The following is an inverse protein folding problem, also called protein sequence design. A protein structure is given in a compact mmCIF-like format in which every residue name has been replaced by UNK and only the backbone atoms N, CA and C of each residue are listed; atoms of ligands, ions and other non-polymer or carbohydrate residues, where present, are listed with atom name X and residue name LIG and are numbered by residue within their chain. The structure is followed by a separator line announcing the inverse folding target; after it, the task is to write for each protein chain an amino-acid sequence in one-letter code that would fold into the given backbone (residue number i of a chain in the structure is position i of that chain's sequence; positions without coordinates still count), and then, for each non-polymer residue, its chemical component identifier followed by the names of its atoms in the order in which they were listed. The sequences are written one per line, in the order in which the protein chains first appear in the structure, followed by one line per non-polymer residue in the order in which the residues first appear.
data_IF_998583582443
#
_entry.id   IF_998583582443
#
_cell.length_a   1.000
_cell.length_b   1.000
_cell.length_c   1.000
_cell.angle_alpha   90.00
_cell.angle_beta   90.00
_cell.angle_gamma   90.00
#
_symmetry.space_group_name_H-M   'P 1'
#
loop_
_entity.id
_entity.type
_entity.pdbx_description
1 polymer ?
#
# COMPACT_ATOMS: atom_id res chain seq x y z
N UNK A 1 -19.36 -37.17 28.15
CA UNK A 1 -18.71 -36.12 26.93
C UNK A 1 -18.37 -37.64 25.62
N UNK A 2 -19.25 -36.77 24.97
CA UNK A 2 -19.02 -37.36 23.43
C UNK A 2 -17.52 -36.79 22.83
N UNK A 3 -16.87 -37.89 22.33
CA UNK A 3 -15.73 -37.30 21.75
C UNK A 3 -16.11 -37.74 20.19
N UNK A 4 -15.60 -36.72 19.34
CA UNK A 4 -15.74 -37.23 17.77
C UNK A 4 -14.33 -37.32 17.43
N UNK A 5 -13.47 -38.58 17.07
CA UNK A 5 -12.37 -38.97 16.63
C UNK A 5 -12.65 -39.15 14.64
N UNK A 6 -12.14 -38.08 14.29
CA UNK A 6 -11.79 -38.25 12.96
C UNK A 6 -10.68 -37.09 12.31
N UNK A 7 -9.87 -37.83 11.18
CA UNK A 7 -8.88 -37.03 10.74
C UNK A 7 -9.34 -35.98 9.60
N UNK A 8 -10.38 -36.09 9.08
CA UNK A 8 -11.17 -35.32 8.17
C UNK A 8 -12.57 -35.14 8.19
N UNK A 9 -12.58 -34.00 8.03
CA UNK A 9 -14.19 -33.70 7.73
C UNK A 9 -14.88 -33.18 6.29
N UNK A 10 -15.67 -33.97 6.07
CA UNK A 10 -16.33 -33.23 4.37
C UNK A 10 -17.56 -33.11 4.50
N UNK A 11 -17.76 -31.64 3.43
CA UNK A 11 -19.33 -31.89 3.28
C UNK A 11 -19.55 -32.88 2.12
N UNK A 12 -20.98 -33.31 2.61
CA UNK A 12 -21.64 -34.22 1.77
C UNK A 12 -21.59 -34.45 0.16
N UNK A 13 -21.64 -32.95 -0.60
CA UNK A 13 -21.56 -32.83 -1.76
C UNK A 13 -20.00 -32.62 -2.54
N UNK A 14 -18.94 -33.00 -1.41
CA UNK A 14 -17.55 -32.72 -1.88
C UNK A 14 -16.86 -33.82 -1.54
N UNK A 15 -16.83 -34.84 -2.62
CA UNK A 15 -16.45 -35.75 -2.87
C UNK A 15 -15.42 -36.17 -3.18
N UNK A 16 -14.09 -36.55 -2.49
CA UNK A 16 -13.05 -36.76 -2.36
C UNK A 16 -11.54 -35.47 -1.87
N UNK A 17 -12.56 -34.87 -1.54
CA UNK A 17 -11.37 -33.34 -0.43
C UNK A 17 -12.10 -33.03 0.48
N UNK A 18 -11.37 -33.29 1.38
CA UNK A 18 -11.82 -32.94 2.95
C UNK A 18 -11.59 -31.20 3.14
N UNK A 19 -12.52 -31.09 3.69
CA UNK A 19 -12.81 -29.85 3.92
C UNK A 19 -12.08 -28.99 5.21
N UNK A 20 -11.95 -29.74 5.95
CA UNK A 20 -11.05 -29.66 7.12
C UNK A 20 -9.87 -30.98 7.58
N UNK A 21 -8.62 -30.77 7.69
CA UNK A 21 -7.80 -32.31 8.26
C UNK A 21 -7.35 -31.74 9.20
N UNK A 22 -7.45 -32.93 10.45
CA UNK A 22 -6.85 -32.60 11.50
C UNK A 22 -5.72 -33.34 11.27
N UNK A 23 -4.28 -32.71 11.88
CA UNK A 23 -2.76 -33.16 11.60
C UNK A 23 -3.12 -33.86 13.15
N UNK A 24 -1.72 -34.80 13.19
CA UNK A 24 -1.39 -35.40 14.15
C UNK A 24 -0.66 -34.72 15.58
N UNK A 25 -0.37 -33.56 14.64
CA UNK A 25 0.53 -32.62 15.97
C UNK A 25 -0.40 -31.82 16.30
N UNK A 26 -1.75 -31.85 16.16
CA UNK A 26 -2.83 -30.69 16.22
C UNK A 26 -2.94 -29.56 15.57
N UNK A 27 -2.48 -30.12 14.03
CA UNK A 27 -2.77 -28.52 13.29
C UNK A 27 -3.97 -28.43 12.70
N UNK A 28 -4.84 -27.91 12.62
CA UNK A 28 -5.69 -27.77 11.19
C UNK A 28 -5.58 -27.13 10.30
N UNK A 29 -5.27 -27.59 9.16
CA UNK A 29 -6.00 -27.83 7.83
C UNK A 29 -7.24 -27.35 6.98
N UNK A 30 -8.03 -26.22 6.41
CA UNK A 30 -9.13 -26.02 6.03
C UNK A 30 -8.70 -25.84 4.31
N UNK A 31 -9.71 -26.68 3.43
CA UNK A 31 -9.45 -27.02 2.02
C UNK A 31 -9.31 -25.73 1.01
N UNK A 32 -9.89 -24.47 2.12
CA UNK A 32 -9.74 -22.85 1.70
C UNK A 32 -9.27 -22.30 2.28
N UNK A 33 -8.71 -20.82 2.11
CA UNK A 33 -8.50 -20.09 2.99
C UNK A 33 -9.70 -19.98 3.83
N UNK A 34 -9.69 -19.54 4.99
CA UNK A 34 -10.50 -19.45 6.02
C UNK A 34 -9.97 -17.73 6.57
N UNK A 35 -9.45 -16.86 6.14
CA UNK A 35 -9.24 -15.70 6.44
C UNK A 35 -9.76 -14.71 5.41
N UNK A 36 -9.75 -13.18 6.05
CA UNK A 36 -10.65 -12.51 4.97
C UNK A 36 -10.20 -12.04 3.43
N UNK A 37 -8.61 -12.30 4.10
CA UNK A 37 -7.77 -12.11 2.71
C UNK A 37 -7.20 -13.12 2.17
N UNK A 38 -6.78 -13.46 0.66
CA UNK A 38 -6.03 -14.32 0.41
C UNK A 38 -4.36 -14.47 0.39
N UNK A 39 -4.40 -13.15 0.31
CA UNK A 39 -2.80 -12.54 -0.20
C UNK A 39 -2.82 -11.04 0.43
N UNK A 40 -1.70 -10.58 0.19
CA UNK A 40 -1.32 -8.71 -0.07
C UNK A 40 -0.10 -8.60 -0.56
N UNK A 41 0.15 -7.15 -0.70
CA UNK A 41 1.15 -6.94 -0.91
C UNK A 41 1.33 -5.63 -0.50
N UNK A 42 2.96 -4.95 -0.30
CA UNK A 42 3.13 -3.88 0.12
C UNK A 42 4.30 -3.41 -0.87
N UNK A 43 3.68 -1.82 -1.70
CA UNK A 43 4.70 -1.17 -2.69
C UNK A 43 4.65 0.49 -1.47
N UNK A 44 5.85 0.72 -2.16
CA UNK A 44 6.43 2.20 -2.00
C UNK A 44 7.25 3.11 -3.43
N UNK A 45 7.16 4.41 -2.34
CA UNK A 45 8.41 4.99 -3.15
C UNK A 45 9.37 4.98 -2.22
N UNK A 46 10.57 4.50 -2.34
CA UNK A 46 11.80 4.57 -1.76
C UNK A 46 12.66 5.14 -2.21
N UNK A 47 13.92 5.61 -2.01
CA UNK A 47 14.85 6.75 -1.93
C UNK A 47 16.25 6.45 -1.34
N UNK A 48 16.88 6.89 -1.35
CA UNK A 48 18.10 6.57 -0.83
C UNK A 48 18.24 7.86 0.61
N UNK A 49 18.51 7.68 1.71
CA UNK A 49 18.49 8.24 3.28
C UNK A 49 18.35 9.98 3.34
N UNK A 50 19.42 10.21 2.20
CA UNK A 50 19.61 11.65 1.82
C UNK A 50 18.93 12.32 0.56
N UNK A 51 17.58 11.30 -0.31
CA UNK A 51 17.08 11.86 -1.24
C UNK A 51 15.98 12.13 -0.79
N UNK A 52 15.22 13.62 -1.17
CA UNK A 52 14.00 14.04 -0.53
C UNK A 52 13.03 13.05 -1.86
N UNK A 53 11.61 13.41 -1.24
CA UNK A 53 10.49 12.87 -1.97
C UNK A 53 10.46 13.84 -3.18
N UNK A 54 10.93 14.74 -3.07
CA UNK A 54 10.59 15.82 -4.69
C UNK A 54 9.84 17.29 -4.56
N UNK A 55 9.96 17.93 -5.63
CA UNK A 55 8.98 19.42 -5.72
C UNK A 55 7.37 18.94 -5.64
N UNK A 56 6.76 19.28 -4.66
CA UNK A 56 5.14 19.23 -4.59
C UNK A 56 4.55 20.76 -5.27
N UNK A 57 4.30 20.72 -6.79
CA UNK A 57 3.11 21.75 -6.68
C UNK A 57 2.29 21.89 -6.72
N UNK A 58 2.17 22.77 -6.33
CA UNK A 58 0.21 23.09 -6.16
C UNK A 58 -0.43 23.80 -7.68
N UNK A 59 -1.73 23.52 -7.63
CA UNK A 59 -2.80 23.83 -8.56
C UNK A 59 -3.24 22.62 -9.77
N UNK A 60 -2.36 21.13 -9.53
CA UNK A 60 -2.85 20.42 -10.04
C UNK A 60 -3.00 18.94 -9.42
N UNK A 61 -3.41 17.77 -9.77
CA UNK A 61 -3.21 16.43 -9.08
C UNK A 61 -1.36 16.04 -9.47
N UNK A 62 -0.57 15.81 -8.75
CA UNK A 62 0.52 15.20 -8.92
C UNK A 62 0.84 13.47 -8.97
N UNK A 63 1.33 12.88 -9.72
CA UNK A 63 1.11 11.90 -9.42
C UNK A 63 2.31 11.40 -8.68
N UNK A 64 2.30 10.29 -7.72
CA UNK A 64 3.24 10.06 -6.49
C UNK A 64 4.35 9.16 -6.98
N UNK A 65 4.82 9.19 -6.56
CA UNK A 65 5.98 8.00 -6.92
C UNK A 65 5.97 6.36 -6.45
N UNK A 66 6.22 5.17 -7.03
CA UNK A 66 5.99 4.39 -6.19
C UNK A 66 7.24 3.48 -7.53
N UNK A 67 8.21 2.79 -6.94
CA UNK A 67 9.31 2.38 -7.38
C UNK A 67 9.67 1.11 -6.78
N UNK A 68 9.30 0.51 -5.64
CA UNK A 68 9.88 0.10 -4.59
C UNK A 68 8.64 -1.32 -4.22
N UNK A 69 8.87 -2.75 -4.39
CA UNK A 69 7.55 -3.62 -3.72
C UNK A 69 8.59 -4.09 -2.90
N UNK A 70 8.06 -3.86 -1.49
CA UNK A 70 8.52 -4.21 -0.16
C UNK A 70 8.26 -6.09 -0.16
N UNK A 71 6.86 -6.39 -0.47
CA UNK A 71 6.42 -7.54 -0.29
C UNK A 71 5.28 -7.63 -0.97
N UNK A 72 5.36 -8.77 -1.76
CA UNK A 72 4.24 -9.55 -2.92
C UNK A 72 4.48 -10.76 -2.71
N UNK A 73 4.10 -12.01 -2.01
CA UNK A 73 4.35 -13.11 -1.52
C UNK A 73 3.71 -13.98 -2.99
N UNK A 74 2.37 -13.28 -3.31
CA UNK A 74 2.13 -14.30 -4.77
C UNK A 74 1.54 -13.65 -5.45
N UNK A 75 2.24 -12.54 -5.78
CA UNK A 75 2.65 -11.53 -6.99
C UNK A 75 0.94 -11.18 -7.60
N UNK A 76 0.49 -10.57 -6.90
CA UNK A 76 -0.54 -9.62 -7.33
C UNK A 76 -0.55 -8.44 -7.88
N UNK A 77 0.66 -7.74 -7.66
CA UNK A 77 0.65 -6.67 -8.23
C UNK A 77 1.99 -6.70 -9.18
N UNK A 78 1.90 -5.72 -10.17
CA UNK A 78 3.16 -5.37 -10.75
C UNK A 78 3.20 -3.60 -10.65
N UNK A 79 4.37 -3.05 -10.58
CA UNK A 79 4.49 -1.75 -10.59
C UNK A 79 5.17 -1.24 -12.15
N UNK A 80 4.65 -0.15 -12.74
CA UNK A 80 5.34 0.27 -14.03
C UNK A 80 4.79 1.79 -14.47
N UNK A 81 6.47 3.17 -14.55
CA UNK A 81 5.59 4.45 -14.49
C UNK A 81 5.01 4.63 -13.26
N UNK A 82 5.35 4.42 -11.93
CA UNK A 82 4.90 4.96 -10.55
C UNK A 82 3.41 4.29 -10.96
N UNK A 83 3.10 3.71 -11.31
CA UNK A 83 1.59 2.78 -11.38
C UNK A 83 1.74 1.44 -11.04
N UNK A 84 0.74 1.05 -10.60
CA UNK A 84 0.42 -0.66 -9.95
C UNK A 84 -0.95 -1.18 -10.83
N UNK A 85 -0.23 -2.21 -11.45
CA UNK A 85 -1.51 -2.87 -12.02
C UNK A 85 -2.23 -3.91 -11.04
N UNK A 86 -2.90 -4.55 -10.60
CA UNK A 86 -3.80 -5.18 -10.32
C UNK A 86 -4.72 -6.37 -11.16
N UNK A 87 -4.92 -7.76 -11.12
CA UNK A 87 -5.56 -8.94 -11.89
C UNK A 87 -6.98 -8.77 -11.46
N UNK A 88 -7.54 -9.39 -11.84
CA UNK A 88 -9.01 -9.60 -11.57
C UNK A 88 -9.58 -10.18 -10.57
N UNK A 89 -9.59 -9.53 -9.50
CA UNK A 89 -10.48 -9.87 -8.29
C UNK A 89 -11.01 -8.55 -7.17
N UNK A 90 -10.96 -8.80 -5.83
CA UNK A 90 -11.46 -7.76 -4.81
C UNK A 90 -10.61 -7.38 -3.79
N UNK A 91 -10.57 -5.92 -3.95
CA UNK A 91 -8.96 -5.56 -3.11
C UNK A 91 -9.67 -4.76 -1.89
N UNK A 92 -8.97 -4.48 -0.59
CA UNK A 92 -8.79 -3.41 -0.05
C UNK A 92 -7.50 -2.93 -0.40
N UNK A 93 -7.47 -1.19 -0.69
CA UNK A 93 -6.19 -0.89 -0.94
C UNK A 93 -6.08 0.30 0.23
N UNK A 94 -5.42 0.25 0.73
CA UNK A 94 -5.19 1.36 1.78
C UNK A 94 -3.58 2.25 1.29
N UNK A 95 -3.30 3.55 1.51
CA UNK A 95 -2.26 3.93 1.34
C UNK A 95 -2.19 5.38 2.22
N UNK A 96 -0.88 5.98 2.20
CA UNK A 96 -0.32 6.79 2.84
C UNK A 96 0.72 7.88 1.88
N UNK A 97 0.61 9.33 1.82
CA UNK A 97 1.14 10.05 1.04
C UNK A 97 1.78 10.95 2.09
N UNK A 98 3.01 11.51 2.19
CA UNK A 98 3.23 12.58 2.67
C UNK A 98 3.23 13.82 2.10
N UNK A 99 3.28 14.55 2.80
CA UNK A 99 3.34 16.30 2.27
C UNK A 99 3.86 17.27 3.29
N UNK A 100 5.19 17.90 2.87
CA UNK A 100 5.74 18.23 3.94
C UNK A 100 5.86 20.33 3.34
N UNK A 101 5.37 21.01 4.41
CA UNK A 101 5.28 22.38 4.01
C UNK A 101 4.54 22.82 2.81
N UNK A 102 3.41 22.31 2.62
CA UNK A 102 2.59 22.62 1.62
C UNK A 102 1.05 22.81 2.21
N UNK A 103 0.79 23.16 3.33
CA UNK A 103 -0.46 23.74 3.66
C UNK A 103 -1.21 22.26 3.64
N UNK A 104 -2.79 22.89 3.01
CA UNK A 104 -3.61 21.78 3.02
C UNK A 104 -3.28 20.69 1.48
N UNK A 105 -3.47 19.60 1.82
CA UNK A 105 -3.29 18.45 0.87
C UNK A 105 -4.27 17.16 1.28
N UNK A 106 -4.57 16.39 -0.15
CA UNK A 106 -5.20 15.29 -0.16
C UNK A 106 -4.85 14.62 -1.67
N UNK A 107 -4.82 13.39 -1.08
CA UNK A 107 -4.50 12.36 -2.16
C UNK A 107 -5.40 11.71 -2.35
N UNK A 108 -5.78 10.94 -3.47
CA UNK A 108 -6.39 9.89 -3.86
C UNK A 108 -5.98 8.63 -4.38
N UNK A 109 -6.63 7.58 -4.86
CA UNK A 109 -6.58 6.20 -5.52
C UNK A 109 -6.99 6.83 -7.31
N UNK A 110 -6.27 6.53 -8.61
CA UNK A 110 -6.89 7.11 -9.35
C UNK A 110 -6.55 5.69 -10.04
N UNK A 111 -7.92 5.64 -10.92
CA UNK A 111 -7.72 4.13 -12.10
C UNK A 111 -7.69 4.76 -13.23
N UNK A 112 -5.97 4.29 -14.21
CA UNK A 112 -5.63 5.32 -15.18
C UNK A 112 -6.30 4.33 -15.91
N UNK A 113 -6.70 3.06 -15.87
CA UNK A 113 -7.43 2.18 -16.89
C UNK A 113 -8.74 2.62 -17.46
N UNK A 114 -9.73 3.47 -16.54
CA UNK A 114 -10.52 4.09 -17.00
C UNK A 114 -10.85 5.25 -16.20
N UNK A 115 -9.87 5.47 -16.60
CA UNK A 115 -9.62 7.44 -15.92
C UNK A 115 -10.47 8.32 -15.43
N UNK A 116 -10.61 7.30 -14.18
CA UNK A 116 -11.62 7.64 -13.11
C UNK A 116 -10.95 7.71 -11.65
N UNK A 117 -11.04 8.50 -11.05
CA UNK A 117 -10.86 8.73 -9.63
C UNK A 117 -11.48 7.65 -8.88
N UNK A 118 -11.45 7.02 -7.81
CA UNK A 118 -11.77 5.62 -7.10
C UNK A 118 -12.09 6.67 -5.42
N UNK A 119 -11.39 7.00 -4.56
CA UNK A 119 -11.41 7.31 -3.48
C UNK A 119 -10.61 8.59 -3.20
N UNK A 120 -11.10 9.85 -2.06
CA UNK A 120 -10.21 10.57 -2.01
C UNK A 120 -9.55 9.99 -0.56
N UNK A 121 -8.48 10.06 -0.35
CA UNK A 121 -7.76 10.39 1.22
C UNK A 121 -8.42 11.53 2.24
N UNK A 122 -8.52 11.10 3.51
CA UNK A 122 -8.33 12.48 4.58
C UNK A 122 -7.99 13.25 3.56
N UNK A 123 -8.51 14.48 4.55
CA UNK A 123 -7.17 15.95 3.63
C UNK A 123 -6.33 16.29 4.91
N UNK A 124 -5.43 16.61 4.69
CA UNK A 124 -4.55 17.08 5.87
C UNK A 124 -3.77 18.23 5.65
N UNK A 125 -2.86 18.33 6.78
CA UNK A 125 -2.32 20.11 6.36
C UNK A 125 -0.99 19.79 7.42
N UNK A 126 0.28 20.06 6.36
CA UNK A 126 1.31 20.50 6.63
C UNK A 126 1.77 21.65 6.58
N UNK A 127 2.16 22.45 7.67
CA UNK A 127 2.15 23.95 7.74
C UNK A 127 3.33 24.12 7.18
N UNK A 128 3.14 25.20 6.21
CA UNK A 128 4.34 25.94 5.71
C UNK A 128 5.05 27.29 6.02
N UNK A 129 3.94 27.95 7.21
CA UNK A 129 4.87 28.67 8.61
C UNK A 129 6.16 28.07 8.86
N UNK A 130 5.57 26.57 9.70
CA UNK A 130 6.41 26.04 10.93
C UNK A 130 6.82 24.71 10.52
N UNK A 131 7.46 24.49 9.34
CA UNK A 131 8.17 23.63 9.16
C UNK A 131 7.15 21.55 9.45
N UNK A 132 6.28 21.57 8.85
CA UNK A 132 5.82 20.43 9.24
C UNK A 132 5.88 19.52 8.11
N UNK A 133 5.46 18.09 8.44
CA UNK A 133 5.05 16.84 7.52
C UNK A 133 4.10 15.91 7.73
N UNK A 134 2.65 15.90 6.92
CA UNK A 134 1.74 15.31 7.78
C UNK A 134 1.62 13.96 6.52
N UNK A 135 0.47 13.43 6.69
CA UNK A 135 0.69 12.46 5.45
C UNK A 135 -1.09 12.46 5.51
N UNK A 136 -1.28 12.16 3.96
CA UNK A 136 -2.76 12.15 3.81
C UNK A 136 -2.97 10.81 3.62
N UNK A 137 -3.80 10.10 3.91
CA UNK A 137 -4.23 8.45 4.23
C UNK A 137 -5.53 8.33 3.78
N UNK A 138 -5.67 7.36 2.48
CA UNK A 138 -6.44 7.09 2.19
C UNK A 138 -7.00 5.21 2.11
N UNK A 139 -8.22 4.90 2.32
CA UNK A 139 -8.35 3.21 1.58
C UNK A 139 -9.78 2.85 0.52
N UNK A 140 -9.74 2.24 0.08
CA UNK A 140 -10.78 1.92 -0.71
C UNK A 140 -10.86 0.58 -1.29
N UNK A 141 -12.19 0.01 -1.24
CA UNK A 141 -12.57 -1.44 -1.86
C UNK A 141 -13.01 -1.27 -3.35
N UNK A 142 -12.00 -2.12 -4.22
CA UNK A 142 -12.32 -2.00 -5.47
C UNK A 142 -12.47 -3.76 -5.63
N UNK A 143 -13.69 -3.45 -6.69
CA UNK A 143 -14.03 -5.38 -7.38
C UNK A 143 -13.35 -4.65 -8.99
N UNK A 144 -12.10 -5.83 -9.73
CA UNK A 144 -12.35 -5.51 -10.75
C UNK A 144 -12.45 -7.21 -11.57
N UNK A 145 -13.12 -7.01 -13.03
CA UNK A 145 -12.99 -7.80 -13.62
C UNK A 145 -11.86 -8.23 -14.71
N UNK A 146 -11.09 -7.72 -15.04
CA UNK A 146 -9.66 -7.61 -15.64
C UNK A 146 -8.27 -6.87 -14.79
N UNK A 147 -7.17 -6.97 -15.78
CA UNK A 147 -6.12 -6.09 -15.39
C UNK A 147 -6.09 -4.54 -15.60
N UNK A 148 -6.62 -3.61 -14.15
CA UNK A 148 -6.52 -2.49 -14.19
C UNK A 148 -5.24 -1.49 -13.39
N UNK A 149 -4.41 -0.69 -13.59
CA UNK A 149 -3.67 0.06 -13.59
C UNK A 149 -4.28 1.34 -12.39
N UNK A 150 -3.73 1.36 -11.38
CA UNK A 150 -3.95 2.70 -9.93
C UNK A 150 -2.62 3.61 -10.20
N UNK A 151 -3.24 4.23 -9.73
CA UNK A 151 -2.05 5.23 -9.05
C UNK A 151 -2.25 6.21 -7.72
N UNK A 152 -1.38 6.74 -7.23
CA UNK A 152 -1.60 7.43 -6.29
C UNK A 152 -1.68 8.87 -7.06
N UNK A 153 -2.83 9.74 -7.04
CA UNK A 153 -2.53 11.27 -7.20
C UNK A 153 -2.31 11.87 -6.12
N UNK A 154 -1.81 13.49 -5.94
CA UNK A 154 -1.66 14.39 -4.41
C UNK A 154 -1.95 15.62 -4.97
N UNK A 155 -2.77 16.32 -4.57
CA UNK A 155 -3.10 17.87 -4.68
C UNK A 155 -2.54 18.35 -3.70
N UNK A 156 -1.77 19.74 -3.26
CA UNK A 156 -1.54 20.59 -2.06
C UNK A 156 -1.95 22.13 -2.36
N UNK A 157 -2.15 22.73 -1.37
CA UNK A 157 -2.49 23.93 -1.31
C UNK A 157 -1.41 25.10 -2.10
N UNK A 158 -0.28 25.08 -1.26
CA UNK A 158 1.06 25.98 -1.65
C UNK A 158 2.18 24.71 -2.03
N UNK A 159 2.83 25.21 -3.49
CA UNK A 159 4.07 24.59 -3.70
C UNK A 159 5.48 24.85 -3.00
N UNK A 160 5.93 23.58 -2.83
CA UNK A 160 7.24 23.24 -1.95
C UNK A 160 7.89 22.40 -2.87
N UNK A 161 9.21 23.28 -3.17
CA UNK A 161 10.29 22.51 -3.82
C UNK A 161 11.47 21.40 -3.09
N UNK A 162 11.96 20.79 -3.80
CA UNK A 162 12.84 19.65 -3.70
C UNK A 162 12.11 18.91 -2.52
N UNK A 163 12.08 18.98 -1.50
CA UNK A 163 11.29 18.20 -0.23
C UNK A 163 9.78 17.79 -0.44
N UNK A 164 9.15 19.19 -0.96
CA UNK A 164 7.26 19.21 -0.67
C UNK A 164 6.58 17.72 -0.63
N UNK A 165 7.13 16.39 -1.32
CA UNK A 165 6.22 15.21 -1.50
C UNK A 165 7.06 14.50 0.43
N UNK A 166 7.87 15.03 0.60
CA UNK A 166 8.43 14.08 1.24
C UNK A 166 10.01 14.74 2.03
N UNK A 167 10.21 15.03 3.14
CA UNK A 167 11.35 15.36 3.59
C UNK A 167 12.80 14.00 3.88
N UNK A 168 13.83 13.70 3.74
CA UNK A 168 14.48 12.84 3.96
C UNK A 168 14.67 12.37 4.86
N UNK A 169 14.91 11.02 5.42
CA UNK A 169 15.72 10.40 6.95
C UNK A 169 16.93 10.87 7.36
N UNK A 170 17.63 11.51 6.50
CA UNK A 170 19.47 11.57 6.90
C UNK A 170 20.00 10.72 7.87
N UNK A 171 19.53 9.35 7.83
CA UNK A 171 19.74 8.53 9.09
C UNK A 171 21.20 8.09 8.79
N UNK A 172 21.82 7.39 9.08
CA UNK A 172 23.14 6.59 8.86
C UNK A 172 22.53 5.02 9.54
N UNK A 173 23.57 4.01 8.92
CA UNK A 173 23.65 3.08 9.78
C UNK A 173 23.27 2.74 11.18
N UNK A 174 24.23 3.58 11.90
CA UNK A 174 24.26 3.88 13.60
C UNK A 174 22.75 4.50 13.68
N UNK A 175 21.68 4.78 12.74
CA UNK A 175 20.63 5.11 13.51
C UNK A 175 20.67 6.66 14.03
N UNK A 176 21.85 7.53 13.76
CA UNK A 176 22.01 8.66 14.12
C UNK A 176 21.53 9.59 12.91
N UNK A 177 21.31 11.09 13.47
CA UNK A 177 20.85 11.70 12.33
C UNK A 177 22.49 12.25 11.69
N UNK A 178 22.74 11.86 11.09
CA UNK A 178 24.67 12.69 10.18
C UNK A 178 24.35 12.94 8.83
N UNK A 179 23.97 14.11 8.37
CA UNK A 179 24.43 14.73 6.98
C UNK A 179 25.42 13.95 6.63
N UNK A 180 25.02 13.24 4.65
CA UNK A 180 26.27 12.42 4.42
C UNK A 180 26.48 11.36 4.46
N UNK A 181 25.44 10.58 5.34
CA UNK A 181 25.70 9.03 5.35
C UNK A 181 24.67 8.16 4.03
N UNK A 182 25.20 6.91 3.19
CA UNK A 182 24.18 6.66 2.03
C UNK A 182 23.72 5.67 2.74
N UNK A 183 23.36 5.11 4.22
CA UNK A 183 22.67 3.36 4.53
C UNK A 183 21.64 4.26 5.26
N UNK A 184 20.59 2.99 4.40
CA UNK A 184 19.65 3.29 4.85
C UNK A 184 18.81 3.81 3.60
N UNK A 185 17.22 3.71 3.72
CA UNK A 185 16.61 4.50 2.74
C UNK A 185 15.30 5.49 3.68
N UNK A 186 14.65 6.46 3.07
CA UNK A 186 13.06 7.35 3.08
C UNK A 186 12.28 6.81 2.28
N UNK A 187 11.51 6.60 3.23
CA UNK A 187 9.88 5.60 2.50
C UNK A 187 9.15 7.23 2.24
N UNK A 188 8.28 7.45 0.96
CA UNK A 188 7.32 8.22 1.28
C UNK A 188 5.95 7.71 1.60
N UNK A 189 5.97 7.57 -0.20
CA UNK A 189 4.16 6.80 -0.15
C UNK A 189 4.52 5.51 -0.19
N UNK A 190 3.26 5.12 0.79
CA UNK A 190 3.47 3.70 0.81
C UNK A 190 1.86 3.38 0.54
N UNK A 191 1.65 2.02 -0.62
CA UNK A 191 0.40 1.68 -0.89
C UNK A 191 0.27 -0.21 -0.01
N UNK A 192 -0.86 -0.42 0.59
CA UNK A 192 -1.18 -1.60 1.04
C UNK A 192 -2.07 -1.83 0.54
N UNK A 193 -1.77 -3.28 0.11
CA UNK A 193 -2.94 -3.92 -0.92
C UNK A 193 -3.48 -5.27 -0.71
N UNK A 194 -4.65 -5.42 0.08
CA UNK A 194 -5.22 -6.82 0.26
C UNK A 194 -6.01 -7.57 -0.53
N UNK A 195 -6.03 -8.32 -1.16
CA UNK A 195 -6.69 -9.23 -1.73
C UNK A 195 -8.03 -10.21 -0.77
N UNK A 196 -9.04 -9.43 -1.39
CA UNK A 196 -10.14 -10.69 -0.33
C UNK A 196 -9.85 -12.55 -0.79
N UNK A 197 -10.69 -12.83 -0.24
CA UNK A 197 -10.34 -14.37 -0.29
C UNK A 197 -11.74 -14.92 -1.32
#
# INVERSE_FOLDING_TARGET
MSTIKTTNITHGSNSGTANMVLASDGSVTFASAVGLFSSYAIICDQKDSTTDGGTFTSGAWRQRDLNTEIADPDSIVSISSNEFTLQAGTYLIKWAAPGYDCDRHVSRLYDVTNSAHRQYSWTSYASSAYSGENRSTGFCRVTISGATAYRIDHACQTTKTDYGLGLASETNASGAYSAGTTEGYSIFTVVEIYKEA
#
